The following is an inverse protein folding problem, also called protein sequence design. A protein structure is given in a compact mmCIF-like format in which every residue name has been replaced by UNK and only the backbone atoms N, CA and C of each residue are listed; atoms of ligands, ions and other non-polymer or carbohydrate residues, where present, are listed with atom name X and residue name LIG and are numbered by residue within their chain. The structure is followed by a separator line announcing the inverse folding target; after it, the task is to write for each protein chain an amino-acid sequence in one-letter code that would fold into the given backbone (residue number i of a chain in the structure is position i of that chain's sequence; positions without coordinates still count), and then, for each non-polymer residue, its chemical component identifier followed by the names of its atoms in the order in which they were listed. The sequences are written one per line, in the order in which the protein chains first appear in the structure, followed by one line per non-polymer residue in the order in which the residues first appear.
data_IF_704252659784
#
_entry.id   IF_704252659784
#
_cell.length_a   1.000
_cell.length_b   1.000
_cell.length_c   1.000
_cell.angle_alpha   90.00
_cell.angle_beta   90.00
_cell.angle_gamma   90.00
#
_symmetry.space_group_name_H-M   'P 1'
#
loop_
_entity.id
_entity.type
_entity.pdbx_description
1 polymer ?
#
# COMPACT_ATOMS: atom_id res chain seq x y z
N UNK A 1 0.77 9.64 2.80
CA UNK A 1 -0.12 8.98 3.60
C UNK A 1 -1.07 10.22 3.81
N UNK A 2 -2.35 10.05 4.11
CA UNK A 2 -3.58 11.70 4.38
C UNK A 2 -4.82 10.71 5.34
N UNK A 3 -5.23 11.62 5.44
CA UNK A 3 -6.59 10.86 6.50
C UNK A 3 -7.13 9.97 5.30
N UNK A 4 -7.81 10.13 4.59
CA UNK A 4 -8.36 8.66 3.27
C UNK A 4 -7.39 7.73 3.02
N UNK A 5 -6.07 7.59 3.63
CA UNK A 5 -4.94 6.35 3.01
C UNK A 5 -3.86 7.01 2.77
N UNK A 6 -3.71 6.74 1.20
CA UNK A 6 -1.99 7.12 0.51
C UNK A 6 -1.91 6.05 -0.37
N UNK A 7 -0.77 6.44 -1.23
CA UNK A 7 -0.18 5.92 -1.85
C UNK A 7 0.92 5.26 -2.21
N UNK A 8 1.41 4.29 -2.44
CA UNK A 8 3.08 3.88 -2.97
C UNK A 8 3.23 3.96 -4.04
N UNK A 9 4.09 4.93 -4.81
CA UNK A 9 4.60 4.93 -6.42
C UNK A 9 5.87 3.74 -6.54
N UNK A 10 5.81 2.99 -7.13
CA UNK A 10 7.15 2.50 -7.32
C UNK A 10 7.55 2.78 -8.78
N UNK A 11 8.92 2.17 -8.26
CA UNK A 11 9.84 2.33 -9.35
C UNK A 11 9.86 1.86 -10.87
N UNK A 12 10.73 1.87 -11.74
CA UNK A 12 10.97 0.75 -12.79
C UNK A 12 10.91 -0.62 -12.48
N UNK A 13 11.98 -0.63 -11.89
CA UNK A 13 12.17 -1.94 -11.35
C UNK A 13 12.30 -1.98 -9.82
N UNK A 14 11.32 -1.87 -9.44
CA UNK A 14 10.80 -2.04 -7.74
C UNK A 14 11.38 -3.66 -6.70
N UNK A 15 12.26 -3.33 -5.78
CA UNK A 15 12.67 -4.76 -4.91
C UNK A 15 11.33 -5.10 -4.29
N UNK A 16 10.30 -5.76 -5.20
CA UNK A 16 9.06 -6.32 -4.26
C UNK A 16 8.44 -6.93 -5.75
N UNK A 17 8.30 -8.13 -4.94
CA UNK A 17 7.32 -9.52 -6.24
C UNK A 17 6.20 -8.82 -6.64
N UNK A 18 5.69 -8.55 -7.66
CA UNK A 18 4.62 -8.79 -8.29
C UNK A 18 3.30 -9.33 -7.56
N UNK A 19 3.36 -10.56 -7.29
CA UNK A 19 2.54 -11.69 -6.86
C UNK A 19 2.46 -11.01 -5.21
N UNK A 20 3.35 -10.28 -4.61
CA UNK A 20 2.79 -9.63 -2.96
C UNK A 20 2.01 -8.67 -3.18
N UNK A 21 2.35 -7.78 -4.33
CA UNK A 21 1.26 -6.26 -5.04
C UNK A 21 -0.64 -7.14 -5.31
N UNK A 22 -0.15 -8.37 -6.20
CA UNK A 22 -1.81 -8.95 -6.35
C UNK A 22 -1.87 -9.67 -5.05
N UNK A 23 -1.59 -10.28 -4.13
CA UNK A 23 -1.83 -10.78 -3.39
C UNK A 23 -2.72 -9.91 -2.27
N UNK A 24 -2.09 -8.76 -2.03
CA UNK A 24 -2.75 -7.85 -0.89
C UNK A 24 -3.98 -7.63 -1.59
N UNK A 25 -3.95 -7.05 -3.08
CA UNK A 25 -5.33 -6.35 -3.53
C UNK A 25 -6.34 -7.31 -3.56
N UNK A 26 -6.02 -8.85 -3.86
CA UNK A 26 -7.13 -9.88 -4.01
C UNK A 26 -7.67 -9.85 -2.90
N UNK A 27 -6.24 -10.19 -1.45
CA UNK A 27 -7.00 -10.51 -0.18
C UNK A 27 -8.12 -9.17 0.21
N UNK A 28 -7.69 -8.04 0.13
CA UNK A 28 -8.09 -7.26 1.09
C UNK A 28 -8.55 -5.45 -0.37
N UNK A 29 -9.50 -6.04 -1.00
CA UNK A 29 -9.62 -5.44 -2.22
C UNK A 29 -10.95 -4.14 -2.14
N UNK A 30 -11.50 -3.96 -1.01
CA UNK A 30 -11.85 -2.80 -0.45
C UNK A 30 -10.79 -1.43 0.23
N UNK A 31 -9.54 -2.43 0.07
CA UNK A 31 -8.16 -1.27 0.83
C UNK A 31 -7.29 -1.14 0.11
N UNK A 32 -6.90 -2.05 -0.83
CA UNK A 32 -5.79 -1.94 -1.70
C UNK A 32 -6.72 -2.03 -2.90
N UNK A 33 -5.64 -0.87 -4.51
CA UNK A 33 -6.66 -1.17 -5.84
C UNK A 33 -5.31 -0.37 -6.42
N UNK A 34 -4.91 -1.10 -7.37
CA UNK A 34 -3.76 -0.20 -8.50
C UNK A 34 -4.73 1.02 -8.36
N UNK A 35 -3.79 2.18 -9.07
CA UNK A 35 -4.26 3.35 -9.57
C UNK A 35 -3.25 3.85 -10.74
N UNK A 36 -3.16 3.15 -11.22
CA UNK A 36 -2.11 3.38 -12.68
C UNK A 36 -1.22 2.09 -12.68
N UNK A 37 -0.02 1.58 -13.97
CA UNK A 37 0.49 0.72 -13.89
C UNK A 37 1.02 0.58 -13.14
N UNK A 38 1.60 1.60 -12.20
CA UNK A 38 3.01 1.86 -11.03
C UNK A 38 2.70 2.58 -9.62
N UNK A 39 1.36 2.62 -9.28
CA UNK A 39 0.89 2.89 -7.76
C UNK A 39 -0.44 1.81 -7.60
N UNK A 40 -0.25 1.84 -5.74
CA UNK A 40 -0.83 1.12 -5.57
C UNK A 40 -1.29 2.43 -4.43
N UNK A 41 -3.07 2.20 -4.32
CA UNK A 41 -3.37 2.97 -3.83
C UNK A 41 -3.97 2.46 -2.23
N UNK A 42 -4.00 2.91 -1.33
CA UNK A 42 -5.06 2.67 0.12
C UNK A 42 -5.86 3.41 -0.01
N UNK A 43 -6.70 2.70 0.28
CA UNK A 43 -8.28 3.64 0.83
C UNK A 43 -8.75 2.80 2.65
N UNK A 44 -8.50 4.18 3.52
CA UNK A 44 -8.74 3.54 4.64
C UNK A 44 -8.39 5.15 5.52
N UNK A 45 -9.62 4.95 6.55
CA UNK A 45 -9.64 6.14 7.23
C UNK A 45 -7.99 6.51 7.86
N UNK A 46 -7.37 7.51 8.44
CA UNK A 46 -6.47 7.70 9.70
C UNK A 46 -6.34 8.67 9.82
N UNK A 47 -7.39 9.04 10.87
CA UNK A 47 -7.21 10.66 11.27
C UNK A 47 -6.29 11.29 12.17
N UNK A 48 -5.50 10.07 12.81
CA UNK A 48 -4.77 10.27 13.32
C UNK A 48 -2.98 10.40 13.09
N UNK A 49 -2.06 11.50 13.21
CA UNK A 49 -1.08 11.09 12.97
C UNK A 49 -0.24 10.12 13.00
N UNK A 50 -0.14 9.39 14.38
CA UNK A 50 0.53 8.49 14.57
C UNK A 50 0.03 6.79 13.81
N UNK A 51 -1.46 6.73 13.40
CA UNK A 51 -2.28 6.25 12.83
C UNK A 51 -1.63 6.25 11.73
N UNK A 52 -1.78 7.16 10.64
CA UNK A 52 -0.52 7.21 9.48
C UNK A 52 0.70 6.60 9.10
N UNK A 53 1.50 7.04 10.54
CA UNK A 53 2.82 6.37 10.14
C UNK A 53 2.86 4.81 10.89
N UNK A 54 2.06 4.33 11.45
CA UNK A 54 1.90 2.98 11.84
C UNK A 54 1.70 2.06 10.62
N UNK A 55 0.69 2.63 10.23
CA UNK A 55 0.37 2.03 9.01
C UNK A 55 0.90 2.59 7.59
N UNK A 56 1.77 3.85 7.32
CA UNK A 56 2.68 3.14 6.45
C UNK A 56 3.91 2.70 6.39
N UNK A 57 4.23 2.07 8.02
CA UNK A 57 5.54 1.30 8.03
C UNK A 57 5.35 -0.48 8.01
N UNK A 58 3.79 -0.64 8.71
CA UNK A 58 3.54 -2.18 8.47
C UNK A 58 2.86 -2.39 6.84
N UNK A 59 2.63 -1.32 5.92
CA UNK A 59 2.27 -1.39 4.49
C UNK A 59 3.78 -1.68 3.81
N UNK A 60 5.28 -0.80 4.06
CA UNK A 60 5.94 -1.11 3.94
C UNK A 60 6.53 -2.58 4.43
N UNK A 61 6.64 -3.00 5.41
CA UNK A 61 6.83 -4.45 5.93
C UNK A 61 6.48 -5.46 4.90
N UNK A 62 4.57 -5.33 5.04
CA UNK A 62 4.75 -6.23 4.21
C UNK A 62 4.93 -6.16 2.45
N UNK A 63 5.52 -5.31 2.37
CA UNK A 63 6.04 -5.89 0.81
C UNK A 63 7.52 -5.98 0.53
N UNK A 64 8.29 -5.70 1.88
CA UNK A 64 9.48 -6.35 1.94
C UNK A 64 10.22 -7.60 2.34
N UNK A 65 8.62 -8.13 3.28
CA UNK A 65 8.84 -9.43 3.77
C UNK A 65 8.32 -10.93 3.03
N UNK A 66 7.65 -10.76 2.32
CA UNK A 66 7.26 -11.33 1.13
C UNK A 66 8.20 -11.97 0.37
#
# INVERSE_FOLDING_TARGET
MGERGGRIQFVPKPKVDPMTIIRMIQGQPRIFQMDGPDKLRLKMELPGATERLTTARSLLESLVNS
#
